data_IF_041257599887
#
_entry.id   IF_041257599887
#
_cell.length_a   1.000
_cell.length_b   1.000
_cell.length_c   1.000
_cell.angle_alpha   90.00
_cell.angle_beta   90.00
_cell.angle_gamma   90.00
#
_symmetry.space_group_name_H-M   'P 1'
#
loop_
_entity.id
_entity.type
_entity.pdbx_description
1 polymer ?
#
# COMPACT_ATOMS: atom_id res chain seq x y z
N UNK A 1 26.25 28.82 -6.76
CA UNK A 1 26.33 27.15 -6.64
C UNK A 1 25.41 26.40 -6.04
N UNK A 2 24.28 26.47 -6.45
CA UNK A 2 23.19 25.59 -5.82
C UNK A 2 23.68 24.31 -5.80
N UNK A 3 23.69 23.67 -4.75
CA UNK A 3 23.81 22.07 -4.63
C UNK A 3 21.96 21.83 -4.38
N UNK A 4 21.34 21.23 -4.78
CA UNK A 4 19.96 20.45 -4.46
C UNK A 4 20.22 19.68 -3.38
N UNK A 5 19.26 20.19 -2.69
CA UNK A 5 19.28 19.34 -1.07
C UNK A 5 18.17 17.71 -1.75
N UNK A 6 19.76 16.95 -1.57
CA UNK A 6 19.23 15.31 -1.66
C UNK A 6 17.92 15.17 -1.48
N UNK A 7 16.95 14.62 -2.15
CA UNK A 7 15.58 14.52 -1.61
C UNK A 7 15.75 13.30 -0.19
N UNK A 8 14.99 13.40 0.75
CA UNK A 8 15.44 13.05 2.06
C UNK A 8 14.92 11.14 1.52
N UNK A 9 15.44 10.49 2.31
CA UNK A 9 15.52 9.28 2.08
C UNK A 9 14.27 9.23 3.00
N UNK A 10 13.60 8.26 1.62
CA UNK A 10 12.36 7.82 2.32
C UNK A 10 12.58 7.45 3.89
N UNK A 11 11.67 6.92 4.46
CA UNK A 11 11.24 6.51 5.63
C UNK A 11 11.58 5.40 5.63
N UNK A 12 12.15 4.90 6.55
CA UNK A 12 12.00 3.05 6.69
C UNK A 12 11.41 2.94 6.93
N UNK A 13 10.22 2.99 6.21
CA UNK A 13 8.74 2.13 6.24
C UNK A 13 8.78 0.63 6.71
N UNK A 14 8.53 0.17 7.60
CA UNK A 14 8.80 -1.41 7.83
C UNK A 14 8.03 -2.25 6.46
N UNK A 15 8.58 -2.51 5.91
CA UNK A 15 8.17 -3.22 4.49
C UNK A 15 7.45 -4.57 4.81
N UNK A 16 6.10 -4.76 4.21
CA UNK A 16 5.47 -5.98 4.83
C UNK A 16 5.86 -6.84 4.28
N UNK A 17 5.57 -8.43 4.67
CA UNK A 17 5.99 -9.51 4.28
C UNK A 17 5.38 -10.49 3.26
N UNK A 18 5.93 -11.41 2.39
CA UNK A 18 4.81 -11.75 1.47
C UNK A 18 3.62 -12.62 2.47
N UNK A 19 2.47 -12.72 2.10
CA UNK A 19 1.39 -13.49 3.25
C UNK A 19 1.03 -12.93 4.37
N UNK A 20 1.29 -11.34 4.49
CA UNK A 20 0.80 -10.22 5.61
C UNK A 20 -0.69 -10.26 5.40
N UNK A 21 -1.19 -9.74 6.39
CA UNK A 21 -3.08 -9.23 6.00
C UNK A 21 -2.07 -7.31 6.06
N UNK A 22 -2.84 -6.84 5.06
CA UNK A 22 -3.17 -5.05 5.19
C UNK A 22 -4.33 -5.13 5.09
N UNK A 23 -4.86 -3.96 5.51
CA UNK A 23 -6.15 -3.18 5.03
C UNK A 23 -5.91 -2.41 3.83
N UNK A 24 -6.69 -2.31 2.74
CA UNK A 24 -6.46 -1.97 1.64
C UNK A 24 -7.99 -0.71 0.95
N UNK A 25 -7.73 0.95 1.18
CA UNK A 25 -8.57 1.40 0.80
C UNK A 25 -7.88 1.97 -1.20
N UNK A 26 -9.36 1.42 -1.69
CA UNK A 26 -9.38 2.16 -3.07
C UNK A 26 -10.43 2.60 -3.72
N UNK A 27 -10.15 3.27 -4.97
CA UNK A 27 -12.01 4.38 -5.34
C UNK A 27 -12.93 3.23 -5.75
N UNK A 28 -12.80 1.90 -6.22
CA UNK A 28 -13.67 1.04 -6.25
C UNK A 28 -13.83 0.31 -5.32
N UNK A 29 -13.55 0.49 -3.75
CA UNK A 29 -14.39 -0.20 -2.84
C UNK A 29 -14.87 0.68 -2.28
N UNK A 30 -16.65 0.34 -1.22
CA UNK A 30 -17.16 1.04 -0.68
C UNK A 30 -17.03 1.53 0.55
N UNK A 31 -15.83 0.94 1.24
CA UNK A 31 -14.91 0.80 2.01
C UNK A 31 -13.52 -0.06 2.14
N UNK A 32 -12.47 0.59 3.22
CA UNK A 32 -11.56 -0.22 3.16
C UNK A 32 -12.26 -1.91 3.82
N UNK A 33 -10.39 -2.90 3.18
CA UNK A 33 -11.11 -3.81 3.29
C UNK A 33 -9.53 -4.89 3.60
N UNK A 34 -9.68 -5.51 4.24
CA UNK A 34 -8.36 -6.76 3.66
C UNK A 34 -7.89 -7.58 2.59
N UNK A 35 -6.25 -7.31 2.64
CA UNK A 35 -6.22 -7.88 1.69
C UNK A 35 -4.44 -8.57 2.25
N UNK A 36 -4.19 -9.91 1.45
CA UNK A 36 -2.68 -10.21 1.65
C UNK A 36 -1.59 -9.55 0.66
N UNK A 37 -0.86 -9.49 1.34
CA UNK A 37 0.79 -9.21 0.48
C UNK A 37 0.73 -10.66 -0.24
N UNK A 38 0.97 -9.84 -2.25
CA UNK A 38 1.04 -11.59 -2.45
C UNK A 38 2.73 -11.03 -3.44
N UNK A 39 2.89 -9.76 -3.75
CA UNK A 39 4.58 -9.71 -4.22
C UNK A 39 5.08 -8.01 -3.48
N UNK A 40 6.10 -7.92 -3.50
CA UNK A 40 6.78 -6.97 -3.10
C UNK A 40 8.07 -6.33 -4.07
N UNK A 41 7.88 -5.25 -4.41
CA UNK A 41 8.60 -4.39 -5.36
C UNK A 41 10.51 -4.24 -4.87
N UNK A 42 11.24 -3.97 -6.22
CA UNK A 42 12.39 -3.39 -5.03
C UNK A 42 12.22 -2.13 -4.65
N UNK A 43 13.59 -1.53 -4.14
CA UNK A 43 13.99 -0.57 -3.00
C UNK A 43 13.19 0.95 -3.52
N UNK A 44 13.22 1.05 -4.67
CA UNK A 44 12.64 2.59 -5.67
C UNK A 44 11.29 2.94 -5.52
N UNK A 45 10.49 1.67 -5.17
CA UNK A 45 8.75 2.39 -4.25
C UNK A 45 8.48 1.17 -3.16
N UNK A 46 7.61 2.21 -2.45
CA UNK A 46 6.83 1.39 -1.47
C UNK A 46 5.40 0.92 -1.97
N UNK A 47 5.12 0.81 -3.30
CA UNK A 47 4.50 0.39 -3.52
C UNK A 47 4.60 -1.45 -3.31
N UNK A 48 2.73 -1.89 -3.49
CA UNK A 48 3.37 -3.83 -3.13
C UNK A 48 2.01 -4.04 -3.87
N UNK A 49 2.24 -5.63 -3.94
CA UNK A 49 0.91 -5.97 -4.84
C UNK A 49 0.23 -6.89 -3.73
N UNK A 50 -1.48 -6.52 -3.99
CA UNK A 50 -2.21 -7.15 -2.53
C UNK A 50 -3.57 -8.31 -3.32
N UNK A 51 -3.71 -9.14 -2.91
CA UNK A 51 -4.79 -9.89 -3.20
C UNK A 51 -5.75 -9.37 -2.36
N UNK A 52 -6.99 -8.62 -2.77
CA UNK A 52 -7.99 -7.96 -1.75
C UNK A 52 -8.94 -8.45 -2.13
N UNK A 53 -9.93 -8.77 -0.45
CA UNK A 53 -11.17 -9.69 -0.36
C UNK A 53 -12.24 -8.48 0.48
N UNK A 54 -12.89 -7.77 -0.46
CA UNK A 54 -14.19 -6.86 -0.33
C UNK A 54 -15.69 -7.56 -0.05
N UNK A 55 -15.89 -7.58 0.63
CA UNK A 55 -17.48 -7.94 1.32
C UNK A 55 -18.05 -7.72 0.31
N UNK A 56 -18.85 -8.85 -0.18
CA UNK A 56 -20.27 -8.49 -1.03
C UNK A 56 -19.56 -8.23 -2.39
N UNK A 57 -18.15 -8.35 -2.87
CA UNK A 57 -17.64 -8.35 -4.25
C UNK A 57 -16.75 -9.65 -4.43
N UNK A 58 -16.00 -10.08 -5.96
CA UNK A 58 -15.31 -11.09 -5.98
C UNK A 58 -13.77 -10.39 -5.56
N UNK A 59 -13.00 -11.22 -5.05
CA UNK A 59 -12.09 -11.37 -4.51
C UNK A 59 -10.58 -10.73 -5.83
N UNK A 60 -10.14 -9.63 -5.83
CA UNK A 60 -9.45 -9.20 -6.80
C UNK A 60 -7.82 -8.82 -6.71
N UNK A 61 -7.30 -8.87 -7.73
CA UNK A 61 -5.76 -8.74 -7.62
C UNK A 61 -5.60 -6.77 -7.72
N UNK A 62 -4.74 -6.44 -6.36
CA UNK A 62 -4.16 -4.63 -7.06
C UNK A 62 -2.88 -4.77 -7.36
N UNK A 63 -2.12 -4.51 -8.65
CA UNK A 63 -0.96 -4.79 -8.91
C UNK A 63 -0.20 -4.42 -8.05
N UNK A 64 -0.19 -2.88 -7.72
CA UNK A 64 0.76 -1.59 -7.31
C UNK A 64 -0.40 -1.09 -6.68
N UNK A 65 0.16 -0.58 -4.94
CA UNK A 65 -0.70 0.11 -4.04
C UNK A 65 0.50 0.26 -3.04
N UNK A 66 0.36 1.84 -3.03
CA UNK A 66 1.24 2.32 -2.00
C UNK A 66 1.14 1.89 -0.48
N UNK A 67 2.52 1.74 0.11
CA UNK A 67 1.81 0.94 1.57
C UNK A 67 2.54 1.92 2.56
N UNK A 68 1.88 2.00 3.51
CA UNK A 68 1.90 3.33 4.87
C UNK A 68 2.19 1.82 5.83
N UNK A 69 2.83 2.46 7.34
CA UNK A 69 2.79 1.71 8.68
C UNK A 69 1.61 1.84 9.16
N UNK A 70 0.70 2.77 8.61
CA UNK A 70 -0.65 3.20 9.54
C UNK A 70 -1.51 3.82 8.42
N UNK A 71 -2.87 4.08 8.69
CA UNK A 71 -4.17 4.63 7.99
C UNK A 71 -3.63 6.00 7.49
N UNK A 72 -3.93 5.89 6.28
CA UNK A 72 -3.62 7.49 5.60
C UNK A 72 -4.36 8.36 6.00
N UNK A 73 -4.08 9.58 5.38
CA UNK A 73 -5.34 10.75 5.43
C UNK A 73 -6.17 10.69 4.74
N UNK A 74 -7.35 10.49 4.68
CA UNK A 74 -9.03 10.44 4.02
C UNK A 74 -8.73 10.96 2.59
N UNK A 75 -7.39 11.85 2.02
CA UNK A 75 -7.45 12.54 0.94
C UNK A 75 -6.56 11.67 0.34
N UNK A 76 -6.37 10.53 0.64
CA UNK A 76 -5.70 9.47 -0.10
C UNK A 76 -6.18 8.38 -0.43
N UNK A 77 -6.58 8.22 -1.52
CA UNK A 77 -7.63 7.53 -2.40
C UNK A 77 -7.50 6.28 -2.50
N UNK A 78 -5.73 5.75 -2.86
CA UNK A 78 -5.40 4.57 -2.73
C UNK A 78 -4.07 4.19 -1.69
N UNK A 79 -4.59 3.55 -0.77
CA UNK A 79 -3.76 3.15 0.27
C UNK A 79 -3.96 1.53 0.25
N UNK A 80 -2.22 1.22 1.13
CA UNK A 80 -2.27 -0.25 2.03
C UNK A 80 -1.51 0.31 2.80
N UNK A 81 -2.29 -0.56 4.44
CA UNK A 81 -1.39 0.01 5.40
C UNK A 81 -1.32 -1.28 6.28
N UNK A 82 -1.00 -1.43 7.70
CA UNK A 82 -0.81 -2.97 8.26
C UNK A 82 -2.30 -2.50 8.95
N UNK A 83 -2.84 -4.01 8.71
CA UNK A 83 -4.36 -4.63 9.61
C UNK A 83 -4.23 -4.65 10.99
#
# INVERSE_FOLDING_TARGET
MNKPKSKGAAPKIARPRLGESVIVRAPFFAQPTVALVIGLYDEDTNDIAVQAFPVGRESLQIPAIPYFDSEPEVGLRSAAWAA
#
